data_IF_768366779347
#
_entry.id   IF_768366779347
#
_cell.length_a   1.000
_cell.length_b   1.000
_cell.length_c   1.000
_cell.angle_alpha   90.00
_cell.angle_beta   90.00
_cell.angle_gamma   90.00
#
_symmetry.space_group_name_H-M   'P 1'
#
loop_
_entity.id
_entity.type
_entity.pdbx_description
1 polymer ?
#
# COMPACT_ATOMS: atom_id res chain seq x y z
N UNK A 1 -8.11 14.03 9.10
CA UNK A 1 -8.33 13.26 8.25
C UNK A 1 -9.14 12.08 8.65
N UNK A 2 -10.56 12.19 8.34
CA UNK A 2 -11.57 11.45 8.41
C UNK A 2 -11.29 10.03 7.18
N UNK A 3 -11.78 9.10 6.93
CA UNK A 3 -11.48 7.99 6.16
C UNK A 3 -12.07 8.07 5.30
N UNK A 4 -13.25 9.08 4.50
CA UNK A 4 -13.97 9.97 3.45
C UNK A 4 -12.76 10.58 2.98
N UNK A 5 -12.03 11.50 3.62
CA UNK A 5 -10.87 12.14 3.10
C UNK A 5 -9.69 11.53 2.42
N UNK A 6 -9.13 10.46 3.43
CA UNK A 6 -8.44 9.34 2.95
C UNK A 6 -8.31 8.28 1.55
N UNK A 7 -9.96 8.22 1.49
CA UNK A 7 -10.08 7.47 0.61
C UNK A 7 -10.11 8.52 -0.71
N UNK A 8 -10.69 9.51 -0.56
CA UNK A 8 -10.63 10.58 -1.66
C UNK A 8 -9.23 10.41 -2.36
N UNK A 9 -7.97 11.14 -1.00
CA UNK A 9 -7.04 11.34 -1.55
C UNK A 9 -5.84 10.05 -2.45
N UNK A 10 -6.51 8.67 -2.08
CA UNK A 10 -6.04 7.75 -2.27
C UNK A 10 -6.52 7.32 -3.60
N UNK A 11 -7.60 7.86 -3.68
CA UNK A 11 -8.37 7.51 -5.79
C UNK A 11 -7.33 8.37 -6.03
N UNK A 12 -6.94 9.64 -5.87
CA UNK A 12 -6.48 10.77 -7.18
C UNK A 12 -5.09 10.43 -7.10
N UNK A 13 -4.45 10.01 -6.01
CA UNK A 13 -3.54 9.17 -6.41
C UNK A 13 -2.87 7.61 -6.74
N UNK A 14 -4.32 7.32 -6.95
CA UNK A 14 -4.20 5.96 -7.95
C UNK A 14 -3.99 4.11 -6.82
N UNK A 15 -4.10 4.91 -5.49
CA UNK A 15 -3.99 4.15 -4.39
C UNK A 15 -5.23 3.43 -4.36
N UNK A 16 -5.36 1.84 -4.47
CA UNK A 16 -6.46 1.26 -4.66
C UNK A 16 -6.98 0.75 -2.68
N UNK A 17 -8.40 1.32 -2.96
CA UNK A 17 -9.52 0.87 -1.89
C UNK A 17 -9.21 -0.17 -1.21
N UNK A 18 -9.50 -1.30 -2.16
CA UNK A 18 -9.69 -2.36 -1.67
C UNK A 18 -8.75 -3.39 -0.58
N UNK A 19 -9.02 -4.59 -0.05
CA UNK A 19 -7.85 -5.17 0.58
C UNK A 19 -6.95 -5.84 0.04
N UNK A 20 -5.85 -5.93 -0.17
CA UNK A 20 -4.99 -7.02 -0.57
C UNK A 20 -5.10 -8.28 0.62
N UNK A 21 -4.59 -9.35 -0.14
CA UNK A 21 -4.39 -10.57 0.88
C UNK A 21 -3.52 -10.30 2.16
N UNK A 22 -2.50 -9.59 1.59
CA UNK A 22 -1.36 -8.83 2.68
C UNK A 22 -2.06 -8.41 3.49
N UNK A 23 -2.87 -7.29 3.18
CA UNK A 23 -3.73 -6.50 4.11
C UNK A 23 -4.82 -7.26 4.94
N UNK A 24 -5.15 -8.33 5.12
CA UNK A 24 -6.06 -8.97 5.13
C UNK A 24 -5.14 -9.89 6.62
N UNK A 25 -4.02 -10.83 5.90
CA UNK A 25 -3.05 -11.30 6.75
C UNK A 25 -2.55 -10.51 7.55
N UNK A 26 -1.96 -8.99 7.49
CA UNK A 26 -1.77 -8.07 8.51
C UNK A 26 -2.34 -8.16 9.82
N UNK A 27 -4.11 -8.06 8.95
CA UNK A 27 -4.99 -7.44 10.28
C UNK A 27 -5.17 -8.72 11.20
N UNK A 28 -5.04 -9.95 10.48
CA UNK A 28 -5.34 -11.38 10.98
C UNK A 28 -4.09 -11.66 12.24
N UNK A 29 -2.88 -11.44 11.68
CA UNK A 29 -1.99 -11.02 12.78
C UNK A 29 -1.71 -10.52 13.53
N UNK A 30 -3.19 -8.73 13.98
CA UNK A 30 -2.66 -8.03 14.53
C UNK A 30 -3.93 -8.54 15.99
N UNK A 31 -5.08 -9.18 15.07
CA UNK A 31 -6.05 -9.90 15.73
C UNK A 31 -6.10 -11.10 16.81
N UNK A 32 -4.91 -11.95 15.81
CA UNK A 32 -4.90 -13.60 16.59
C UNK A 32 -3.34 -13.97 16.51
N UNK A 33 -2.65 -12.45 17.17
CA UNK A 33 -0.94 -12.86 17.87
C UNK A 33 -0.75 -14.29 18.43
N UNK A 34 0.44 -14.64 17.22
CA UNK A 34 1.04 -16.00 17.90
C UNK A 34 0.12 -17.29 16.52
N UNK A 35 -0.79 -16.82 15.81
CA UNK A 35 -1.08 -17.79 14.70
C UNK A 35 -0.77 -17.06 13.12
N UNK A 36 -0.21 -18.04 12.40
CA UNK A 36 0.42 -17.95 11.24
C UNK A 36 -0.30 -18.00 10.31
N UNK A 37 -0.94 -17.14 9.64
CA UNK A 37 -1.76 -16.13 8.61
C UNK A 37 -1.10 -16.63 7.17
N UNK A 38 0.27 -16.89 7.07
CA UNK A 38 0.88 -16.67 5.76
C UNK A 38 0.29 -17.58 4.79
N UNK A 39 -0.26 -18.79 5.23
CA UNK A 39 -0.79 -19.82 4.18
C UNK A 39 -2.42 -19.50 3.62
N UNK A 40 -2.65 -19.06 4.47
CA UNK A 40 -4.71 -18.61 4.23
C UNK A 40 -4.76 -18.22 2.81
N UNK A 41 -5.60 -18.88 1.88
CA UNK A 41 -5.98 -18.86 0.92
C UNK A 41 -7.66 -19.20 0.46
N UNK A 42 -8.15 -18.43 -0.42
CA UNK A 42 -9.59 -18.78 -1.39
C UNK A 42 -10.27 -18.99 -0.20
N UNK A 43 -11.05 -20.39 -0.05
CA UNK A 43 -11.66 -20.00 1.06
C UNK A 43 -11.27 -20.20 2.59
N UNK A 44 -10.43 -20.26 2.70
CA UNK A 44 -10.10 -20.25 4.40
C UNK A 44 -9.85 -18.73 4.66
N UNK A 45 -9.18 -17.99 3.67
CA UNK A 45 -9.05 -16.23 3.99
C UNK A 45 -10.70 -15.90 3.70
N UNK A 46 -11.23 -16.60 2.96
CA UNK A 46 -12.54 -16.04 3.05
C UNK A 46 -13.28 -16.37 4.77
N UNK A 47 -13.56 -17.31 5.04
CA UNK A 47 -13.80 -17.63 6.34
C UNK A 47 -13.13 -16.71 7.43
N UNK A 48 -12.01 -17.02 7.22
CA UNK A 48 -11.35 -16.03 8.39
C UNK A 48 -11.68 -14.42 8.19
N UNK A 49 -11.78 -13.70 7.45
CA UNK A 49 -12.28 -12.62 6.78
C UNK A 49 -14.18 -12.17 7.42
N UNK A 50 -14.84 -13.55 7.19
CA UNK A 50 -16.15 -13.57 7.86
C UNK A 50 -16.07 -13.39 9.52
N UNK A 51 -14.78 -14.43 10.06
CA UNK A 51 -14.89 -14.67 11.54
C UNK A 51 -14.76 -13.26 12.20
N UNK A 52 -13.88 -12.40 11.38
CA UNK A 52 -13.68 -11.25 11.70
C UNK A 52 -14.35 -10.62 11.69
N UNK A 53 -15.07 -10.03 10.88
CA UNK A 53 -15.81 -9.18 10.01
C UNK A 53 -14.97 -8.02 9.19
N UNK A 54 -13.85 -8.79 8.75
CA UNK A 54 -13.23 -7.89 7.78
C UNK A 54 -13.97 -7.72 6.46
N UNK A 55 -14.07 -6.72 6.81
CA UNK A 55 -14.67 -5.69 5.39
C UNK A 55 -13.75 -5.87 3.93
N UNK A 56 -14.12 -5.38 2.69
CA UNK A 56 -13.26 -6.09 1.43
C UNK A 56 -12.64 -4.58 1.27
N UNK A 57 -12.58 -2.87 2.07
CA UNK A 57 -12.10 -1.80 1.68
C UNK A 57 -11.03 -1.84 3.23
N UNK A 58 -9.93 -1.47 2.49
CA UNK A 58 -9.05 -0.14 3.84
C UNK A 58 -9.67 0.15 4.99
N UNK A 59 -9.10 0.31 5.86
CA UNK A 59 -9.11 1.26 6.73
C UNK A 59 -8.77 2.39 7.19
N UNK A 60 -8.59 3.43 7.94
CA UNK A 60 -8.29 3.94 8.18
C UNK A 60 -6.86 4.12 8.40
N UNK A 61 -6.37 3.25 9.37
CA UNK A 61 -4.33 2.91 9.13
C UNK A 61 -3.92 2.35 7.69
N UNK A 62 -4.76 1.59 7.14
CA UNK A 62 -4.51 0.94 5.90
C UNK A 62 -4.02 2.02 4.87
N UNK A 63 -5.08 2.59 5.19
CA UNK A 63 -5.37 4.16 3.95
C UNK A 63 -4.24 5.06 4.32
N UNK A 64 -3.73 5.24 5.58
CA UNK A 64 -2.66 6.16 5.87
C UNK A 64 -1.28 5.56 5.33
N UNK A 65 -0.87 4.18 5.49
CA UNK A 65 -0.01 3.34 5.49
C UNK A 65 0.22 3.62 3.90
N UNK A 66 -0.89 3.12 2.86
CA UNK A 66 -0.77 3.25 1.79
C UNK A 66 -0.67 4.58 0.78
N UNK A 67 -0.96 5.43 1.40
CA UNK A 67 -0.79 7.06 0.86
C UNK A 67 0.59 7.00 1.43
N UNK A 68 1.07 6.93 2.42
CA UNK A 68 2.62 7.34 2.73
C UNK A 68 3.67 6.86 2.08
N UNK A 69 3.42 5.66 1.96
CA UNK A 69 3.81 4.17 0.70
C UNK A 69 4.27 4.56 -0.70
N UNK A 70 2.95 5.55 -0.99
CA UNK A 70 2.25 6.05 -2.67
C UNK A 70 3.42 7.30 -2.90
N UNK A 71 3.87 8.63 -1.69
CA UNK A 71 4.49 9.61 -1.25
C UNK A 71 5.72 9.06 -1.66
N UNK A 72 6.25 8.29 -0.82
CA UNK A 72 7.68 7.76 -0.62
C UNK A 72 8.29 7.24 -2.11
N UNK A 73 7.60 6.38 -2.77
CA UNK A 73 7.86 5.66 -4.10
C UNK A 73 7.54 6.90 -5.59
N UNK A 74 7.01 8.16 -5.23
CA UNK A 74 6.87 9.37 -5.87
C UNK A 74 8.10 9.90 -5.80
N UNK A 75 8.38 10.34 -4.36
CA UNK A 75 9.59 11.00 -4.19
C UNK A 75 10.80 10.04 -4.78
N UNK A 76 11.17 8.60 -4.85
CA UNK A 76 11.95 7.87 -5.24
C UNK A 76 12.07 7.80 -6.49
N UNK A 77 11.09 8.34 -7.36
CA UNK A 77 10.74 8.05 -8.67
C UNK A 77 11.41 9.01 -9.18
N UNK A 78 11.35 10.85 -8.87
CA UNK A 78 11.42 11.85 -9.01
C UNK A 78 13.08 12.00 -9.07
N UNK A 79 13.99 11.42 -7.67
CA UNK A 79 15.05 11.11 -7.39
C UNK A 79 15.84 10.61 -8.46
N UNK A 80 15.22 9.45 -8.87
CA UNK A 80 16.18 8.74 -9.97
C UNK A 80 16.02 9.48 -11.27
N UNK A 81 14.63 10.34 -11.89
CA UNK A 81 14.93 10.61 -12.78
C UNK A 81 15.45 11.98 -12.63
N UNK A 82 15.87 12.76 -12.20
CA UNK A 82 16.52 13.43 -11.61
C UNK A 82 18.04 13.27 -11.85
N UNK A 83 18.64 12.32 -11.42
CA UNK A 83 19.77 12.02 -11.51
C UNK A 83 20.09 11.27 -12.78
N UNK A 84 19.22 10.96 -13.23
CA UNK A 84 19.40 10.63 -14.85
C UNK A 84 19.98 11.24 -15.53
N UNK A 85 18.87 12.60 -15.65
CA UNK A 85 19.11 14.16 -16.34
C UNK A 85 19.91 14.78 -16.11
N UNK A 86 20.70 14.27 -14.85
CA UNK A 86 22.01 15.08 -14.30
C UNK A 86 22.98 14.06 -15.13
N UNK A 87 23.45 12.88 -15.31
CA UNK A 87 24.34 12.42 -15.84
C UNK A 87 24.22 12.49 -17.71
N UNK A 88 22.75 12.66 -17.58
CA UNK A 88 22.84 12.83 -19.12
C UNK A 88 23.44 14.30 -19.98
N UNK A 89 23.14 15.45 -18.63
CA UNK A 89 23.48 16.85 -19.12
C UNK A 89 24.87 16.35 -19.02
N UNK A 90 25.57 15.70 -17.96
CA UNK A 90 26.93 15.57 -18.13
C UNK A 90 27.86 15.11 -19.06
N UNK A 91 27.47 13.79 -19.08
CA UNK A 91 28.03 13.17 -20.33
C UNK A 91 28.34 14.15 -21.92
N UNK A 92 27.17 14.91 -22.27
CA UNK A 92 26.95 15.62 -23.66
C UNK A 92 27.76 17.01 -23.55
N UNK A 93 28.75 17.07 -22.51
CA UNK A 93 29.81 18.56 -22.06
C UNK A 93 31.08 18.06 -22.28
N UNK A 94 31.21 17.06 -22.56
CA UNK A 94 32.55 15.93 -22.95
C UNK A 94 32.90 15.55 -24.64
N UNK A 95 32.53 16.11 -25.57
CA UNK A 95 32.39 15.76 -26.81
C UNK A 95 33.07 17.28 -27.28
#
# INVERSE_FOLDING_TARGET
LTVVELQEMAKAKGVSLNMTKQDVIDLLDELEPGVDHKALQGATLINAKKKHHIGPLKYKQQLVKALEKAAGEELAEKAKKEAVEAGKKEGKKVV
#
